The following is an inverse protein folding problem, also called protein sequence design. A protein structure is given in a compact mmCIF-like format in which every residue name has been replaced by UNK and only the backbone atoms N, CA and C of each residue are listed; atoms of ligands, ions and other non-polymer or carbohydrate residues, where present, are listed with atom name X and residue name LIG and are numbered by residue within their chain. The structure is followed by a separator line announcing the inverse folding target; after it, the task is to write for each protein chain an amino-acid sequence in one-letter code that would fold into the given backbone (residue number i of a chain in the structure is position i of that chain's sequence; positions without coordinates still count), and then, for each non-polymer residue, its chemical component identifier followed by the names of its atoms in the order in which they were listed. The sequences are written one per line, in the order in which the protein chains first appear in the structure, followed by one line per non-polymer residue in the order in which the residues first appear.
data_IF_691158288014
#
_entry.id   IF_691158288014
#
_cell.length_a   1.000
_cell.length_b   1.000
_cell.length_c   1.000
_cell.angle_alpha   90.00
_cell.angle_beta   90.00
_cell.angle_gamma   90.00
#
_symmetry.space_group_name_H-M   'P 1'
#
loop_
_entity.id
_entity.type
_entity.pdbx_description
1 polymer ?
#
# COMPACT_ATOMS: atom_id res chain seq x y z
N UNK A 1 -15.47 6.23 22.39
CA UNK A 1 -14.75 5.77 21.17
C UNK A 1 -13.83 7.04 20.76
N UNK A 2 -12.41 7.33 20.52
CA UNK A 2 -11.99 8.71 19.99
C UNK A 2 -11.99 7.83 18.49
N UNK A 3 -12.02 9.06 17.49
CA UNK A 3 -12.14 8.82 15.75
C UNK A 3 -11.15 8.10 15.87
N UNK A 4 -9.44 8.53 16.45
CA UNK A 4 -8.42 7.69 16.08
C UNK A 4 -8.56 6.15 16.24
N UNK A 5 -9.26 5.58 16.89
CA UNK A 5 -9.77 4.47 17.21
C UNK A 5 -10.05 3.84 16.30
N UNK A 6 -11.51 4.69 15.81
CA UNK A 6 -12.39 4.37 14.78
C UNK A 6 -11.38 4.46 13.38
N UNK A 7 -10.68 5.06 13.03
CA UNK A 7 -10.01 5.15 11.59
C UNK A 7 -8.80 3.95 11.78
N UNK A 8 -7.92 3.16 13.14
CA UNK A 8 -7.11 2.67 12.77
C UNK A 8 -8.04 1.01 12.78
N UNK A 9 -9.38 1.08 12.86
CA UNK A 9 -9.93 -0.45 13.37
C UNK A 9 -10.48 -0.59 11.67
N UNK A 10 -11.16 0.58 11.19
CA UNK A 10 -11.62 0.34 9.61
C UNK A 10 -9.99 0.19 8.76
N UNK A 11 -9.10 0.56 9.12
CA UNK A 11 -7.64 -0.14 8.32
C UNK A 11 -7.39 -0.91 8.28
N UNK A 12 -7.44 -1.72 9.89
CA UNK A 12 -7.33 -3.15 9.94
C UNK A 12 -8.20 -3.75 8.82
N UNK A 13 -9.19 -3.59 9.14
CA UNK A 13 -10.53 -4.35 8.36
C UNK A 13 -9.78 -4.22 6.75
N UNK A 14 -9.76 -3.27 6.20
CA UNK A 14 -9.39 -3.26 4.62
C UNK A 14 -7.93 -3.66 4.60
N UNK A 15 -6.93 -4.06 5.52
CA UNK A 15 -5.87 -4.56 5.50
C UNK A 15 -6.38 -6.13 5.40
N UNK A 16 -7.28 -6.47 6.02
CA UNK A 16 -7.77 -8.35 6.48
C UNK A 16 -8.52 -8.41 4.88
N UNK A 17 -9.47 -7.91 4.72
CA UNK A 17 -10.08 -7.85 2.89
C UNK A 17 -9.11 -7.77 1.63
N UNK A 18 -8.22 -7.39 1.77
CA UNK A 18 -8.31 -6.90 0.70
C UNK A 18 -6.37 -7.64 0.02
N UNK A 19 -5.69 -7.97 -0.75
CA UNK A 19 -4.57 -8.77 -0.92
C UNK A 19 -3.22 -7.48 -0.80
N UNK A 20 -3.77 -6.53 -1.59
CA UNK A 20 -3.08 -5.06 -1.68
C UNK A 20 -3.80 -4.24 -0.92
N UNK A 21 -3.26 -2.93 -0.50
CA UNK A 21 -3.75 -1.82 0.00
C UNK A 21 -3.03 -0.50 -0.55
N UNK A 22 -3.26 0.09 -1.41
CA UNK A 22 -2.55 1.59 -1.69
C UNK A 22 -2.90 2.47 -0.83
N UNK A 23 -2.37 3.57 -0.29
CA UNK A 23 -2.49 4.72 -0.17
C UNK A 23 -2.03 5.70 -1.21
N UNK A 24 -3.17 6.71 -1.72
CA UNK A 24 -2.78 7.71 -2.43
C UNK A 24 -2.72 9.40 -1.57
N UNK A 25 -2.07 9.44 -1.98
CA UNK A 25 -1.25 10.71 -1.38
C UNK A 25 -0.92 11.73 -2.46
N UNK A 26 -1.71 12.61 -2.60
CA UNK A 26 -1.75 13.34 -3.81
C UNK A 26 -2.44 12.27 -5.00
N UNK A 27 -0.73 12.84 -6.05
CA UNK A 27 -0.11 11.61 -7.14
C UNK A 27 0.54 10.74 -6.93
N UNK A 28 0.76 10.35 -5.38
CA UNK A 28 2.33 9.46 -5.34
C UNK A 28 1.00 8.14 -5.17
N UNK A 29 1.38 6.92 -5.51
CA UNK A 29 0.96 5.95 -4.86
C UNK A 29 1.55 5.29 -4.01
N UNK A 30 1.26 4.69 -2.75
CA UNK A 30 2.08 4.40 -2.18
C UNK A 30 1.27 3.03 -1.78
N UNK A 31 2.18 2.05 -1.77
CA UNK A 31 1.97 0.60 -1.14
C UNK A 31 1.88 0.07 -0.07
N UNK A 32 1.26 -0.01 1.20
CA UNK A 32 1.50 0.11 2.36
C UNK A 32 1.15 -1.19 2.80
N UNK A 33 0.28 -2.00 2.10
CA UNK A 33 0.13 -3.38 2.11
C UNK A 33 0.00 -4.12 0.62
N UNK A 34 0.64 -5.54 1.36
CA UNK A 34 0.70 -6.63 0.10
C UNK A 34 0.47 -7.61 0.57
N UNK A 35 0.05 -9.49 0.46
CA UNK A 35 0.22 -10.00 1.32
C UNK A 35 1.15 -11.37 0.69
N UNK A 36 1.00 -10.81 -0.63
CA UNK A 36 1.91 -11.75 -1.59
C UNK A 36 3.14 -11.28 -2.06
N UNK A 37 3.57 -9.79 -1.76
CA UNK A 37 5.27 -9.30 -2.04
C UNK A 37 6.09 -9.55 -1.05
N UNK A 38 6.92 -10.08 -1.68
CA UNK A 38 8.56 -10.18 -1.10
C UNK A 38 9.15 -9.24 -0.90
N UNK A 39 9.66 -8.56 -2.31
CA UNK A 39 10.35 -7.38 -2.16
C UNK A 39 9.93 -6.70 -3.43
N UNK A 40 9.97 -5.32 -3.38
CA UNK A 40 10.87 -4.42 -2.01
C UNK A 40 9.88 -4.49 -0.84
N UNK A 41 10.58 -4.25 0.49
CA UNK A 41 10.04 -4.23 1.84
C UNK A 41 8.83 -2.85 2.00
N UNK A 42 7.94 -3.67 2.14
CA UNK A 42 6.75 -2.47 2.61
C UNK A 42 7.07 -1.23 3.62
N UNK A 43 7.07 -0.35 3.42
CA UNK A 43 6.06 0.46 2.12
C UNK A 43 7.01 1.06 1.07
N UNK A 44 6.26 1.14 -0.08
CA UNK A 44 7.32 1.36 -1.21
C UNK A 44 6.12 2.24 -2.20
N UNK A 45 6.81 3.02 -3.20
CA UNK A 45 6.21 3.92 -3.68
C UNK A 45 6.00 3.02 -5.34
N UNK A 46 4.48 2.85 -6.22
CA UNK A 46 4.82 2.59 -7.76
C UNK A 46 3.76 3.56 -8.37
N UNK A 47 4.35 3.55 -9.83
CA UNK A 47 3.99 4.44 -11.09
C UNK A 47 2.89 3.86 -11.04
N UNK A 48 1.62 4.56 -11.96
CA UNK A 48 0.41 4.61 -12.42
C UNK A 48 0.06 2.72 -13.42
N UNK A 49 1.64 3.05 -14.47
CA UNK A 49 1.70 1.69 -15.00
C UNK A 49 1.92 0.38 -14.28
N UNK A 50 2.27 1.03 -12.62
CA UNK A 50 2.36 -0.65 -12.26
C UNK A 50 1.82 -1.28 -11.49
N UNK A 51 1.12 0.33 -10.86
CA UNK A 51 -0.87 -0.46 -10.51
C UNK A 51 -1.78 -0.87 -11.40
N UNK A 52 -1.65 -0.23 -12.81
CA UNK A 52 -2.72 -0.63 -13.65
C UNK A 52 -2.15 -2.21 -14.03
N UNK A 53 -0.71 -2.52 -14.07
CA UNK A 53 -0.66 -4.03 -14.16
C UNK A 53 -0.96 -5.02 -12.98
N UNK A 54 -0.74 -4.49 -11.70
CA UNK A 54 -1.02 -4.99 -10.59
C UNK A 54 -2.65 -5.29 -10.59
N UNK A 55 -3.41 -4.54 -10.72
CA UNK A 55 -5.00 -4.58 -10.45
C UNK A 55 -5.33 -5.45 -12.16
N UNK A 56 -4.20 -5.46 -12.86
CA UNK A 56 -4.83 -7.08 -14.34
C UNK A 56 -4.62 -8.09 -13.36
N UNK A 57 -3.26 -8.17 -12.62
CA UNK A 57 -3.19 -9.31 -11.87
C UNK A 57 -3.66 -9.91 -10.55
N UNK A 58 -4.11 -8.95 -9.69
CA UNK A 58 -4.80 -9.59 -8.64
C UNK A 58 -6.25 -8.59 -8.46
N UNK A 59 -7.26 -9.18 -8.31
CA UNK A 59 -8.65 -8.42 -8.32
C UNK A 59 -9.41 -7.82 -6.65
N UNK A 60 -8.36 -8.17 -5.62
CA UNK A 60 -8.60 -8.00 -4.61
C UNK A 60 -7.02 -6.56 -3.96
N UNK A 61 -7.33 -5.68 -4.89
CA UNK A 61 -6.47 -4.31 -4.70
C UNK A 61 -7.47 -3.12 -4.25
N UNK A 62 -6.92 -2.43 -2.96
CA UNK A 62 -8.20 -1.33 -2.74
C UNK A 62 -7.03 -0.27 -2.61
N UNK A 63 -7.73 1.10 -2.37
CA UNK A 63 -6.97 2.72 -2.36
C UNK A 63 -8.22 3.26 -1.16
N UNK A 64 -6.83 3.40 -0.33
CA UNK A 64 -7.28 4.86 0.56
C UNK A 64 -6.99 6.36 0.61
N UNK A 65 -7.47 6.99 0.50
CA UNK A 65 -6.91 8.33 0.73
C UNK A 65 -6.87 8.77 1.91
N UNK A 66 -6.44 8.01 2.71
CA UNK A 66 -5.78 8.39 4.13
C UNK A 66 -4.42 8.67 4.01
N UNK A 67 -3.74 9.86 4.28
CA UNK A 67 -2.88 10.32 3.82
C UNK A 67 -1.86 8.86 4.59
N UNK A 68 -0.18 9.31 3.38
CA UNK A 68 0.53 7.87 4.14
C UNK A 68 0.90 8.54 5.63
N UNK A 69 1.37 9.29 5.62
CA UNK A 69 1.90 9.88 7.05
C UNK A 69 0.84 9.66 8.31
N UNK A 70 -0.54 9.98 8.41
CA UNK A 70 -1.78 9.18 9.00
C UNK A 70 -1.74 7.60 9.42
N UNK A 71 -1.36 6.70 8.50
CA UNK A 71 -1.49 5.68 8.53
C UNK A 71 -0.22 5.06 9.20
N UNK A 72 0.51 5.53 9.62
CA UNK A 72 1.86 4.83 10.19
C UNK A 72 2.30 6.34 10.69
N UNK A 73 1.27 6.84 11.73
CA UNK A 73 2.26 8.23 12.93
C UNK A 73 2.44 7.46 14.06
N UNK A 74 3.65 7.47 14.19
CA UNK A 74 4.09 6.48 15.15
C UNK A 74 5.80 6.45 14.76
N UNK A 75 6.15 5.96 13.88
CA UNK A 75 7.51 5.42 12.91
C UNK A 75 8.13 6.69 12.30
N UNK A 76 8.54 7.68 13.21
CA UNK A 76 9.25 8.95 12.70
C UNK A 76 10.28 8.53 11.45
N UNK A 77 9.81 9.88 10.64
CA UNK A 77 10.58 10.37 9.55
C UNK A 77 10.00 9.79 8.03
N UNK A 78 9.80 10.94 7.18
CA UNK A 78 9.72 10.50 5.89
C UNK A 78 10.83 9.98 5.48
N UNK A 79 10.38 8.76 4.92
CA UNK A 79 11.43 7.47 4.36
C UNK A 79 11.57 8.22 2.99
N UNK A 80 12.28 8.01 2.48
CA UNK A 80 12.79 7.78 0.72
C UNK A 80 12.62 6.54 0.59
N UNK A 81 10.94 6.60 0.19
CA UNK A 81 10.44 4.99 -0.39
C UNK A 81 11.08 5.13 -1.64
N UNK A 82 11.34 3.66 -2.02
CA UNK A 82 11.71 3.04 -2.97
C UNK A 82 10.66 3.24 -4.28
N UNK A 83 10.45 3.94 -4.88
CA UNK A 83 9.76 3.82 -6.32
C UNK A 83 10.31 2.72 -7.27
N UNK A 84 9.05 1.85 -7.82
CA UNK A 84 9.37 0.84 -8.35
C UNK A 84 8.46 1.26 -9.33
N UNK A 85 9.05 1.58 -10.79
CA UNK A 85 8.45 1.47 -11.82
C UNK A 85 8.27 0.97 -13.28
N UNK A 86 8.56 -0.48 -12.95
CA UNK A 86 8.80 -1.48 -13.54
C UNK A 86 7.85 -2.73 -12.62
N UNK A 87 6.49 -3.09 -13.20
CA UNK A 87 5.70 -4.63 -12.41
C UNK A 87 6.62 -5.31 -12.33
N UNK A 88 7.75 -6.05 -12.89
CA UNK A 88 8.43 -7.33 -12.87
C UNK A 88 9.81 -6.91 -11.87
N UNK A 89 10.07 -5.44 -11.18
CA UNK A 89 11.12 -5.49 -10.11
C UNK A 89 10.26 -6.24 -8.61
N UNK A 90 8.91 -6.20 -8.87
CA UNK A 90 8.07 -7.06 -7.22
C UNK A 90 8.11 -8.23 -7.47
N UNK A 91 8.66 -8.68 -6.68
CA UNK A 91 9.02 -10.34 -5.79
C UNK A 91 7.76 -10.18 -5.52
N UNK A 92 7.21 -11.85 -5.97
CA UNK A 92 5.79 -12.39 -5.04
C UNK A 92 6.09 -13.84 -4.64
N UNK A 93 5.73 -13.99 -3.74
CA UNK A 93 5.07 -15.15 -2.99
C UNK A 93 4.32 -16.00 -4.56
N UNK A 94 5.24 -17.28 -4.97
CA UNK A 94 4.36 -17.99 -5.98
C UNK A 94 3.32 -19.11 -4.88
N UNK A 95 2.44 -19.32 -5.33
CA UNK A 95 1.91 -20.13 -4.56
C UNK A 95 1.84 -21.70 -5.18
#
# INVERSE_FOLDING_TARGET
MSVYHQNKENHLKMIYRNNVVIAKDGDRLIVVHSKRTIKPLLPFEITKEVFEQWNRRDSRIDITYTPYKELFDGIGGQRDLIIITNFDDIEFKEN
#
